data_IF_893566221992
#
_entry.id   IF_893566221992
#
_cell.length_a   1.000
_cell.length_b   1.000
_cell.length_c   1.000
_cell.angle_alpha   90.00
_cell.angle_beta   90.00
_cell.angle_gamma   90.00
#
_symmetry.space_group_name_H-M   'P 1'
#
loop_
_entity.id
_entity.type
_entity.pdbx_description
1 polymer ?
#
# COMPACT_ATOMS: atom_id res chain seq x y z
N UNK A 1 7.85 -1.08 -28.20
CA UNK A 1 6.54 -1.13 -27.65
C UNK A 1 5.24 -0.61 -28.81
N UNK A 2 3.89 -1.05 -28.19
CA UNK A 2 3.07 -1.10 -29.21
C UNK A 2 1.93 -0.19 -28.03
N UNK A 3 1.22 0.35 -28.78
CA UNK A 3 0.22 1.64 -28.43
C UNK A 3 -1.03 0.30 -27.85
N UNK A 4 -0.68 -0.39 -27.11
CA UNK A 4 -1.92 -2.05 -26.26
C UNK A 4 -1.73 -1.51 -25.11
N UNK A 5 -2.41 -1.45 -24.18
CA UNK A 5 -2.85 -1.68 -22.64
C UNK A 5 -3.77 -2.27 -22.24
N UNK A 6 -3.64 -3.02 -20.68
CA UNK A 6 -4.37 -3.53 -19.73
C UNK A 6 -4.92 -2.38 -18.98
N UNK A 7 -5.94 -0.99 -19.15
CA UNK A 7 -6.28 -0.78 -17.76
C UNK A 7 -7.33 -1.64 -16.65
N UNK A 8 -5.99 -2.06 -15.29
CA UNK A 8 -6.89 -1.95 -14.22
C UNK A 8 -7.66 -1.37 -13.37
N UNK A 9 -9.14 -1.85 -13.75
CA UNK A 9 -10.49 -0.98 -13.35
C UNK A 9 -11.40 -1.80 -12.07
N UNK A 10 -11.46 -0.99 -11.17
CA UNK A 10 -12.09 -1.38 -9.99
C UNK A 10 -13.33 -0.48 -9.73
N UNK A 11 -13.55 -0.28 -10.43
CA UNK A 11 -14.92 0.33 -10.36
C UNK A 11 -15.07 1.73 -9.75
N UNK A 12 -13.93 2.14 -9.42
CA UNK A 12 -13.56 3.44 -8.86
C UNK A 12 -13.11 4.64 -9.54
N UNK A 13 -13.94 5.91 -9.56
CA UNK A 13 -13.90 6.96 -10.37
C UNK A 13 -12.27 6.66 -11.22
N UNK A 14 -11.42 7.16 -10.35
CA UNK A 14 -9.45 7.38 -10.75
C UNK A 14 -9.36 6.23 -11.99
N UNK A 15 -9.70 5.09 -12.20
CA UNK A 15 -9.68 3.77 -12.76
C UNK A 15 -10.40 3.96 -14.04
N UNK A 16 -11.38 4.50 -13.93
CA UNK A 16 -12.48 5.03 -14.99
C UNK A 16 -11.93 6.13 -15.92
N UNK A 17 -11.55 7.39 -15.16
CA UNK A 17 -10.83 7.79 -15.84
C UNK A 17 -9.63 7.84 -16.43
N UNK A 18 -8.73 6.93 -15.87
CA UNK A 18 -7.24 6.55 -16.13
C UNK A 18 -7.97 5.62 -17.80
N UNK A 19 -8.86 5.23 -17.99
CA UNK A 19 -9.27 4.25 -18.70
C UNK A 19 -9.64 5.17 -20.18
N UNK A 20 -10.34 6.47 -19.79
CA UNK A 20 -10.99 7.81 -20.77
C UNK A 20 -9.59 8.21 -21.02
N UNK A 21 -8.25 8.62 -20.49
CA UNK A 21 -7.49 9.51 -20.90
C UNK A 21 -6.73 8.59 -21.42
N UNK A 22 -6.71 7.22 -21.64
CA UNK A 22 -5.49 6.54 -22.55
C UNK A 22 -6.54 6.06 -23.62
N UNK A 23 -7.54 6.07 -23.44
CA UNK A 23 -8.55 5.76 -25.28
C UNK A 23 -8.46 7.00 -25.63
N UNK A 24 -7.96 8.48 -24.90
CA UNK A 24 -7.97 9.43 -25.87
C UNK A 24 -6.56 9.46 -26.60
N UNK A 25 -5.36 9.22 -25.80
CA UNK A 25 -4.30 9.30 -26.34
C UNK A 25 -3.68 7.93 -27.28
N UNK A 26 -4.80 7.59 -27.66
CA UNK A 26 -4.91 6.84 -29.04
C UNK A 26 -4.35 5.21 -28.48
N UNK A 27 -4.50 5.10 -27.00
CA UNK A 27 -4.01 3.59 -27.21
C UNK A 27 -5.33 2.69 -27.06
N UNK A 28 -5.10 1.20 -28.13
CA UNK A 28 -5.93 0.65 -28.07
C UNK A 28 -5.73 -0.42 -26.63
N UNK A 29 -7.11 -0.40 -26.12
CA UNK A 29 -7.18 -0.01 -24.53
C UNK A 29 -8.23 -2.11 -24.04
N UNK A 30 -7.70 -2.67 -23.18
CA UNK A 30 -9.00 -3.32 -22.55
C UNK A 30 -8.67 -3.09 -21.22
N UNK A 31 -10.09 -3.01 -20.43
CA UNK A 31 -10.66 -3.07 -19.47
C UNK A 31 -10.15 -4.57 -18.44
N UNK A 32 -9.79 -4.38 -17.63
CA UNK A 32 -10.09 -5.54 -16.72
C UNK A 32 -10.01 -5.24 -15.13
N UNK A 33 -11.04 -6.09 -14.52
CA UNK A 33 -10.84 -6.05 -12.99
C UNK A 33 -10.75 -7.60 -13.07
N UNK A 34 -9.54 -7.43 -11.69
CA UNK A 34 -8.70 -8.53 -11.20
C UNK A 34 -9.94 -8.44 -9.82
N UNK A 35 -10.59 -10.30 -9.96
CA UNK A 35 -11.22 -10.81 -8.85
C UNK A 35 -10.07 -10.81 -7.80
N UNK A 36 -10.19 -10.21 -6.27
CA UNK A 36 -8.83 -10.88 -6.05
C UNK A 36 -9.69 -11.90 -4.80
N UNK A 37 -10.85 -11.77 -4.46
CA UNK A 37 -11.49 -12.80 -3.39
C UNK A 37 -12.70 -13.03 -3.38
N UNK A 38 -13.49 -13.81 -2.87
CA UNK A 38 -14.80 -14.67 -3.31
C UNK A 38 -15.36 -13.79 -1.70
N UNK A 39 -16.49 -13.35 -1.50
CA UNK A 39 -17.01 -12.45 -0.70
C UNK A 39 -17.41 -13.68 0.81
N UNK A 40 -17.66 -14.95 -0.15
CA UNK A 40 -18.10 -16.07 0.42
C UNK A 40 -16.93 -16.56 1.68
N UNK A 41 -15.33 -16.26 1.02
CA UNK A 41 -14.58 -16.45 1.39
C UNK A 41 -13.86 -16.20 2.80
N UNK A 42 -13.99 -14.51 2.92
CA UNK A 42 -13.97 -13.86 3.75
C UNK A 42 -14.67 -13.38 5.25
N UNK A 43 -16.03 -14.14 4.66
CA UNK A 43 -17.33 -13.67 5.41
C UNK A 43 -17.93 -12.57 5.59
N UNK A 44 -17.74 -12.24 4.49
CA UNK A 44 -18.06 -10.54 4.11
C UNK A 44 -19.54 -10.68 3.45
N UNK A 45 -20.72 -10.07 3.91
CA UNK A 45 -22.30 -9.83 3.18
C UNK A 45 -21.93 -9.03 1.67
N UNK A 46 -22.89 -9.23 0.65
CA UNK A 46 -22.62 -9.04 -0.54
C UNK A 46 -22.37 -7.50 -1.13
N UNK A 47 -22.71 -6.87 0.23
CA UNK A 47 -22.88 -5.27 -0.04
C UNK A 47 -21.76 -4.41 0.04
N UNK A 48 -20.61 -4.63 0.50
CA UNK A 48 -19.51 -3.76 0.72
C UNK A 48 -17.88 -4.01 0.38
N UNK A 49 -17.73 -4.94 -0.88
CA UNK A 49 -16.32 -5.23 -1.08
C UNK A 49 -15.98 -4.17 -2.02
N UNK A 50 -14.32 -3.97 -2.18
CA UNK A 50 -13.82 -3.05 -3.43
C UNK A 50 -14.14 -4.22 -4.98
N UNK A 51 -14.46 -5.27 -5.16
CA UNK A 51 -14.72 -6.38 -6.21
C UNK A 51 -15.46 -6.93 -5.90
N UNK A 52 -16.90 -6.25 -5.37
CA UNK A 52 -18.68 -6.11 -5.23
C UNK A 52 -19.15 -6.86 -7.17
N UNK A 53 -20.15 -7.71 -7.22
CA UNK A 53 -20.61 -7.41 -7.99
C UNK A 53 -21.03 -6.22 -8.84
N UNK A 54 -21.86 -5.41 -7.79
CA UNK A 54 -21.87 -3.77 -8.40
C UNK A 54 -20.64 -3.07 -8.82
N UNK A 55 -19.38 -3.16 -8.37
CA UNK A 55 -17.71 -2.37 -8.78
C UNK A 55 -17.81 -3.26 -10.46
N UNK A 56 -18.01 -4.32 -10.03
CA UNK A 56 -17.67 -5.28 -11.78
C UNK A 56 -18.31 -4.52 -12.70
N UNK A 57 -20.09 -4.82 -12.36
CA UNK A 57 -20.36 -3.78 -13.23
C UNK A 57 -20.81 -2.53 -13.57
N UNK A 58 -20.34 -1.73 -12.52
CA UNK A 58 -19.81 -0.46 -12.67
C UNK A 58 -18.63 -0.14 -13.91
N UNK A 59 -17.58 -1.06 -13.75
CA UNK A 59 -16.29 -1.17 -14.47
C UNK A 59 -16.54 -1.19 -15.89
N UNK A 60 -17.01 -2.69 -16.13
CA UNK A 60 -17.95 -2.93 -17.20
C UNK A 60 -18.79 -1.74 -18.04
N UNK A 61 -19.59 -1.39 -17.16
CA UNK A 61 -20.42 -0.34 -17.89
C UNK A 61 -19.28 1.15 -18.25
N UNK A 62 -18.70 1.81 -17.77
CA UNK A 62 -17.22 2.52 -18.17
C UNK A 62 -16.79 2.05 -19.46
N UNK A 63 -16.15 0.84 -19.39
CA UNK A 63 -15.46 0.19 -20.64
C UNK A 63 -16.53 0.13 -21.59
N UNK A 64 -17.45 -0.67 -21.49
CA UNK A 64 -18.69 -0.15 -22.78
C UNK A 64 -18.77 1.09 -23.02
N UNK A 65 -18.90 2.11 -22.35
CA UNK A 65 -19.62 3.63 -22.55
C UNK A 65 -17.92 4.12 -23.55
N UNK A 66 -16.67 3.48 -23.45
CA UNK A 66 -15.43 4.09 -23.90
C UNK A 66 -14.98 2.79 -25.13
N UNK A 67 -16.52 2.18 -25.57
CA UNK A 67 -16.27 1.81 -26.82
C UNK A 67 -14.94 0.43 -26.55
N UNK A 68 -14.96 -0.54 -25.29
CA UNK A 68 -13.17 -0.92 -24.63
C UNK A 68 -13.89 -2.29 -24.67
N UNK A 69 -13.03 -3.57 -25.03
CA UNK A 69 -13.73 -5.08 -24.75
C UNK A 69 -13.50 -5.04 -22.88
N UNK A 70 -14.07 -5.69 -22.26
CA UNK A 70 -13.93 -5.62 -20.75
C UNK A 70 -13.48 -7.37 -20.37
N UNK A 71 -12.48 -7.63 -19.49
CA UNK A 71 -12.43 -8.93 -18.57
C UNK A 71 -12.64 -9.05 -17.47
N UNK A 72 -12.65 -9.75 -16.50
CA UNK A 72 -12.81 -10.16 -15.46
C UNK A 72 -11.07 -11.67 -15.07
N UNK A 73 -10.54 -10.66 -14.30
CA UNK A 73 -9.39 -12.39 -14.42
C UNK A 73 -9.00 -12.71 -12.96
N UNK A 74 -9.24 -13.79 -12.86
CA UNK A 74 -9.29 -14.75 -11.42
C UNK A 74 -7.94 -14.62 -10.88
N UNK A 75 -7.66 -13.74 -9.36
CA UNK A 75 -6.32 -13.91 -8.65
C UNK A 75 -6.65 -14.24 -7.49
N UNK A 76 -7.66 -14.88 -7.11
CA UNK A 76 -7.99 -15.06 -5.71
C UNK A 76 -7.37 -15.64 -5.07
N UNK A 77 -6.66 -16.96 -5.76
CA UNK A 77 -5.33 -17.80 -4.76
C UNK A 77 -3.94 -17.11 -5.31
N UNK A 78 -4.01 -16.49 -5.82
CA UNK A 78 -2.78 -15.62 -5.67
C UNK A 78 -2.92 -14.35 -4.63
N UNK A 79 -4.11 -13.54 -4.53
CA UNK A 79 -4.67 -12.57 -3.65
C UNK A 79 -4.34 -12.81 -1.96
N UNK A 80 -4.97 -14.48 -1.89
CA UNK A 80 -5.06 -15.54 -0.83
C UNK A 80 -3.36 -15.41 -0.18
N UNK A 81 -2.75 -15.90 -1.22
CA UNK A 81 -0.91 -16.52 -0.99
C UNK A 81 -0.53 -15.06 -0.70
N UNK A 82 0.06 -14.16 -1.23
CA UNK A 82 0.94 -13.47 -1.60
C UNK A 82 0.13 -12.00 -0.98
N UNK A 83 -1.24 -11.88 -0.18
CA UNK A 83 -1.44 -10.70 0.53
C UNK A 83 -2.07 -10.95 1.93
N UNK A 84 -3.14 -12.12 1.52
CA UNK A 84 -3.69 -12.03 2.96
C UNK A 84 -2.99 -13.14 3.81
N UNK A 85 -2.52 -13.99 3.57
CA UNK A 85 -1.30 -14.71 3.88
C UNK A 85 -0.57 -13.86 4.87
N UNK A 86 0.54 -13.25 4.23
CA UNK A 86 0.92 -12.40 4.52
C UNK A 86 0.82 -11.34 5.19
N UNK A 87 -0.12 -10.67 5.39
CA UNK A 87 -0.36 -9.69 6.31
C UNK A 87 -0.74 -10.52 7.64
N UNK A 88 -1.87 -11.67 7.75
CA UNK A 88 -1.67 -12.26 8.73
C UNK A 88 -0.78 -13.08 9.65
N UNK A 89 0.45 -13.37 8.85
CA UNK A 89 1.85 -13.91 9.52
C UNK A 89 2.58 -12.54 9.80
N UNK A 90 2.20 -11.53 9.40
CA UNK A 90 2.98 -10.43 10.08
C UNK A 90 2.32 -9.80 11.76
N UNK A 91 0.81 -10.30 11.42
CA UNK A 91 0.25 -9.64 12.77
C UNK A 91 0.25 -10.87 13.93
N UNK A 92 0.34 -11.85 13.21
CA UNK A 92 0.39 -13.18 14.21
C UNK A 92 2.24 -13.44 14.87
N UNK A 93 3.46 -12.22 14.27
CA UNK A 93 4.68 -12.00 14.42
C UNK A 93 4.53 -10.64 15.02
N UNK A 94 3.86 -9.71 15.26
CA UNK A 94 3.62 -8.73 16.32
C UNK A 94 4.35 -7.82 15.21
N UNK A 95 4.41 -8.04 13.99
CA UNK A 95 4.88 -7.12 12.66
C UNK A 95 3.40 -6.29 12.23
N UNK A 96 3.35 -4.98 11.51
CA UNK A 96 2.73 -4.17 11.01
C UNK A 96 2.74 -3.78 9.39
N UNK A 97 2.27 -5.15 8.70
CA UNK A 97 2.23 -4.96 7.25
C UNK A 97 1.49 -3.99 6.39
N UNK A 98 1.91 -3.49 5.66
CA UNK A 98 1.02 -3.05 4.21
C UNK A 98 0.66 -3.53 3.33
N UNK A 99 -0.23 -4.44 3.46
CA UNK A 99 -1.14 -5.09 2.16
C UNK A 99 -1.21 -4.84 0.63
N UNK A 100 -1.24 -3.05 0.73
CA UNK A 100 -1.20 -1.95 -0.29
C UNK A 100 0.09 -2.31 -1.26
N UNK A 101 1.38 -2.54 -0.66
CA UNK A 101 2.34 -2.61 -1.10
C UNK A 101 2.78 -4.35 -2.06
N UNK A 102 1.91 -5.08 -1.34
CA UNK A 102 2.04 -6.70 -1.71
C UNK A 102 0.96 -6.87 -2.91
N UNK A 103 0.04 -6.17 -2.60
CA UNK A 103 -0.99 -6.26 -4.05
C UNK A 103 0.03 -5.42 -4.90
N UNK A 104 0.49 -4.45 -5.02
CA UNK A 104 1.18 -3.54 -6.36
C UNK A 104 2.13 -4.35 -6.57
N UNK A 105 3.04 -5.03 -5.65
CA UNK A 105 4.43 -5.36 -6.11
C UNK A 105 4.14 -7.01 -6.91
N UNK A 106 2.98 -7.83 -6.48
CA UNK A 106 2.86 -9.14 -6.99
C UNK A 106 1.90 -9.44 -7.54
N UNK A 107 0.72 -8.84 -7.43
CA UNK A 107 -0.50 -8.98 -7.83
C UNK A 107 -0.42 -7.93 -9.41
N UNK A 108 -0.93 -6.46 -9.04
CA UNK A 108 -1.13 -5.46 -9.91
C UNK A 108 -0.18 -5.01 -11.23
N UNK A 109 1.23 -5.14 -10.83
CA UNK A 109 2.54 -4.72 -11.48
C UNK A 109 3.55 -5.96 -12.16
N UNK A 110 2.94 -7.16 -11.29
CA UNK A 110 3.90 -8.74 -11.43
C UNK A 110 2.42 -9.42 -12.36
N UNK A 111 1.42 -10.07 -11.65
CA UNK A 111 0.60 -11.31 -12.38
C UNK A 111 -0.53 -10.51 -13.21
N UNK A 112 -0.77 -9.24 -12.95
CA UNK A 112 -1.79 -8.43 -14.19
C UNK A 112 -0.88 -8.00 -15.29
N UNK A 113 0.77 -7.87 -15.24
CA UNK A 113 1.61 -7.32 -16.19
C UNK A 113 1.91 -8.69 -17.05
N UNK A 114 1.57 -10.01 -16.34
CA UNK A 114 2.37 -11.18 -17.14
C UNK A 114 0.83 -11.61 -17.92
N UNK A 115 -0.02 -11.59 -17.61
CA UNK A 115 -1.34 -11.71 -18.51
C UNK A 115 -1.69 -10.48 -19.64
N UNK A 116 -1.22 -9.47 -19.17
CA UNK A 116 -1.29 -8.42 -20.31
C UNK A 116 0.05 -8.66 -21.43
N UNK A 117 1.49 -9.04 -21.31
CA UNK A 117 2.14 -9.82 -22.18
C UNK A 117 1.46 -10.93 -23.01
N UNK A 118 0.65 -12.25 -22.41
CA UNK A 118 -0.17 -12.93 -23.39
C UNK A 118 -1.14 -12.42 -24.18
N UNK A 119 -1.87 -11.29 -23.55
CA UNK A 119 -2.63 -11.00 -24.86
C UNK A 119 -2.17 -10.14 -25.63
N UNK A 120 -0.93 -9.90 -25.93
CA UNK A 120 -0.09 -8.81 -26.91
C UNK A 120 -0.13 -7.58 -26.27
N UNK A 121 -0.13 -6.95 -25.29
CA UNK A 121 -0.37 -5.79 -24.39
C UNK A 121 0.87 -5.30 -23.98
N UNK A 122 1.61 -3.98 -23.88
CA UNK A 122 2.99 -3.89 -23.47
C UNK A 122 2.69 -3.03 -22.13
N UNK A 123 1.40 -2.59 -21.83
CA UNK A 123 1.33 -1.34 -20.39
C UNK A 123 0.25 -2.10 -19.63
N UNK A 124 0.40 -1.78 -18.54
CA UNK A 124 -0.57 -1.70 -17.55
C UNK A 124 -0.48 -0.54 -17.21
N UNK A 125 -2.19 -0.22 -16.85
CA UNK A 125 -2.59 1.11 -16.89
C UNK A 125 -3.28 1.24 -15.27
N UNK A 126 -3.26 1.96 -14.88
CA UNK A 126 -3.57 2.07 -13.23
C UNK A 126 -4.29 3.86 -12.96
N UNK A 127 -5.03 3.72 -12.05
CA UNK A 127 -5.63 4.90 -11.49
C UNK A 127 -5.02 5.16 -10.60
N UNK A 128 -3.75 4.67 -10.57
CA UNK A 128 -2.83 5.90 -8.97
C UNK A 128 -2.24 6.99 -9.40
N UNK A 129 -1.89 7.51 -8.34
CA UNK A 129 -1.51 9.34 -8.41
C UNK A 129 0.12 9.00 -8.12
N UNK A 130 0.72 9.12 -9.64
CA UNK A 130 2.19 9.16 -9.45
C UNK A 130 2.28 9.16 -10.55
N UNK A 131 3.74 9.66 -11.13
CA UNK A 131 4.60 9.82 -12.05
C UNK A 131 5.43 8.87 -12.49
N UNK A 132 5.50 8.28 -14.14
CA UNK A 132 7.05 7.68 -14.23
C UNK A 132 7.53 8.46 -15.50
N UNK A 133 8.87 8.64 -15.36
CA UNK A 133 9.46 9.59 -16.02
C UNK A 133 10.87 8.63 -16.58
N UNK A 134 11.61 8.79 -17.81
CA UNK A 134 12.89 7.96 -18.29
C UNK A 134 13.97 8.98 -18.19
N UNK A 135 14.71 8.83 -17.66
CA UNK A 135 15.83 10.05 -17.41
C UNK A 135 16.58 9.51 -18.77
N UNK A 136 17.52 10.79 -18.98
CA UNK A 136 18.83 10.79 -20.02
C UNK A 136 19.48 9.26 -19.85
N UNK A 137 19.81 8.56 -18.91
CA UNK A 137 20.78 7.58 -18.78
C UNK A 137 19.51 6.15 -19.22
N UNK A 138 18.49 6.10 -19.68
CA UNK A 138 17.56 4.95 -20.07
C UNK A 138 16.69 4.60 -18.69
N UNK A 139 17.11 4.84 -17.52
CA UNK A 139 16.62 4.58 -16.04
C UNK A 139 14.92 5.39 -16.28
N UNK A 140 14.24 4.09 -15.51
CA UNK A 140 13.01 4.60 -15.38
C UNK A 140 12.60 5.07 -13.70
N UNK A 141 12.14 6.42 -13.62
CA UNK A 141 12.09 7.19 -12.47
C UNK A 141 10.88 6.90 -12.09
N UNK A 142 10.39 6.92 -11.23
CA UNK A 142 8.83 6.76 -10.34
C UNK A 142 8.86 8.19 -9.24
N UNK A 143 7.85 8.86 -9.87
CA UNK A 143 8.05 10.61 -9.43
C UNK A 143 7.01 10.08 -8.55
N UNK A 144 6.45 11.58 -6.99
CA UNK A 144 5.51 12.00 -6.69
C UNK A 144 4.47 12.35 -7.88
N UNK A 145 3.24 12.18 -7.53
CA UNK A 145 2.12 12.78 -8.28
C UNK A 145 2.18 14.15 -7.98
N UNK A 146 1.54 15.32 -8.71
CA UNK A 146 1.12 16.75 -9.21
C UNK A 146 0.43 16.64 -8.10
N UNK A 147 -0.57 16.28 -7.61
CA UNK A 147 -1.75 16.31 -6.42
C UNK A 147 -0.98 15.47 -5.22
N UNK A 148 -0.17 16.45 -4.38
CA UNK A 148 0.49 15.83 -3.07
C UNK A 148 -0.33 15.34 -2.25
N UNK A 149 -1.60 15.83 -2.05
CA UNK A 149 -2.49 14.97 -1.05
C UNK A 149 -3.45 14.12 -1.69
N UNK A 150 -2.84 13.49 -2.67
CA UNK A 150 -3.47 12.33 -3.26
C UNK A 150 -1.97 11.20 -3.89
N UNK A 151 -0.81 11.60 -3.76
CA UNK A 151 0.67 10.78 -3.99
C UNK A 151 0.25 9.60 -3.57
N UNK A 152 0.60 8.51 -4.31
CA UNK A 152 0.63 7.03 -3.80
C UNK A 152 2.10 6.25 -4.52
N UNK A 153 3.41 7.50 -4.47
CA UNK A 153 4.45 7.04 -4.58
C UNK A 153 4.87 5.85 -3.54
N UNK A 154 4.32 6.49 -2.24
CA UNK A 154 5.07 5.63 -1.10
C UNK A 154 5.02 3.91 -1.48
N UNK A 155 3.34 3.74 -1.97
CA UNK A 155 2.56 2.26 -2.17
C UNK A 155 3.82 1.85 -3.27
N UNK A 156 4.32 2.51 -4.15
CA UNK A 156 4.52 2.07 -5.46
C UNK A 156 6.17 1.45 -5.61
N UNK A 157 7.02 1.81 -4.75
CA UNK A 157 8.08 1.91 -4.31
C UNK A 157 8.74 0.67 -4.69
N UNK A 158 7.92 -0.45 -4.28
CA UNK A 158 8.33 -1.47 -5.21
C UNK A 158 8.49 -1.88 -6.42
N UNK A 159 8.14 -0.83 -7.00
CA UNK A 159 8.27 -1.41 -8.63
C UNK A 159 9.68 -1.48 -9.13
N UNK A 160 9.52 -2.18 -9.49
CA UNK A 160 11.01 -2.92 -10.49
C UNK A 160 11.13 -1.70 -11.85
N UNK A 161 12.63 -1.59 -12.22
CA UNK A 161 12.60 -0.79 -13.57
C UNK A 161 11.80 -1.95 -14.58
N UNK A 162 11.84 -3.20 -14.87
CA UNK A 162 10.83 -3.65 -15.68
C UNK A 162 9.62 -3.04 -15.33
N UNK A 163 9.03 -3.36 -14.17
CA UNK A 163 7.80 -3.32 -14.10
C UNK A 163 7.27 -1.30 -14.70
N UNK A 164 8.33 -0.83 -14.12
CA UNK A 164 7.87 0.71 -14.00
C UNK A 164 8.16 1.17 -16.08
N UNK A 165 8.99 0.49 -16.95
CA UNK A 165 8.76 0.59 -18.06
C UNK A 165 7.56 0.18 -18.49
N UNK A 166 6.69 -0.87 -17.90
CA UNK A 166 5.54 -1.65 -18.73
C UNK A 166 4.18 -0.53 -18.04
N UNK A 167 4.72 0.12 -17.59
CA UNK A 167 3.11 1.24 -16.24
C UNK A 167 2.83 2.44 -16.98
N UNK A 168 2.02 2.57 -16.80
CA UNK A 168 1.49 4.91 -17.02
C UNK A 168 0.76 4.67 -16.00
N UNK A 169 0.44 5.62 -15.52
CA UNK A 169 -0.12 6.37 -14.22
C UNK A 169 -0.77 7.59 -15.35
N UNK A 170 -1.82 7.43 -15.48
CA UNK A 170 -2.17 8.78 -16.58
C UNK A 170 -2.82 10.10 -15.50
N UNK A 171 -3.03 9.52 -14.53
CA UNK A 171 -3.71 10.73 -13.19
C UNK A 171 -2.29 11.20 -12.60
N UNK A 172 -0.96 10.62 -13.09
CA UNK A 172 -0.26 11.35 -11.86
C UNK A 172 0.04 13.26 -12.33
N UNK A 173 -0.38 13.54 -13.55
CA UNK A 173 0.20 14.87 -13.53
C UNK A 173 -1.76 15.87 -13.62
N UNK A 174 -2.13 15.00 -12.59
CA UNK A 174 -3.87 15.80 -12.89
C UNK A 174 -4.29 16.16 -11.09
N UNK A 175 -4.84 16.98 -10.63
CA UNK A 175 -5.39 17.29 -9.39
C UNK A 175 -6.18 15.97 -9.38
N UNK A 176 -7.14 15.31 -8.41
CA UNK A 176 -8.05 14.79 -7.87
C UNK A 176 -9.01 15.48 -8.59
N UNK A 177 -9.66 16.72 -8.25
CA UNK A 177 -10.85 17.77 -9.07
C UNK A 177 -10.89 17.55 -9.97
N UNK A 178 -9.92 17.74 -10.89
CA UNK A 178 -9.93 17.37 -12.74
C UNK A 178 -10.55 15.82 -12.89
N UNK A 179 -9.54 14.72 -11.86
CA UNK A 179 -10.32 13.53 -12.53
C UNK A 179 -11.95 13.47 -12.36
N UNK A 180 -12.34 14.20 -11.16
CA UNK A 180 -13.77 14.44 -11.13
C UNK A 180 -14.78 14.94 -11.87
N UNK A 181 -14.10 16.15 -12.47
CA UNK A 181 -14.92 16.69 -13.24
C UNK A 181 -14.51 16.23 -14.58
N UNK A 182 -13.91 15.55 -15.03
CA UNK A 182 -13.60 14.62 -15.96
C UNK A 182 -14.62 13.52 -16.18
N UNK A 183 -14.85 12.43 -15.04
CA UNK A 183 -15.73 11.61 -14.62
C UNK A 183 -17.53 12.29 -14.64
N UNK A 184 -17.54 13.21 -14.76
CA UNK A 184 -18.90 14.21 -14.27
C UNK A 184 -19.06 14.41 -15.85
N UNK A 185 -18.16 15.02 -16.58
CA UNK A 185 -18.67 15.75 -17.88
C UNK A 185 -18.54 14.36 -19.35
N UNK A 186 -17.88 12.73 -18.83
CA UNK A 186 -18.20 11.81 -19.22
C UNK A 186 -19.43 10.95 -19.18
N UNK A 187 -20.12 11.56 -18.35
CA UNK A 187 -21.03 10.72 -17.32
C UNK A 187 -21.16 9.25 -17.06
N UNK A 188 -19.89 9.47 -16.16
CA UNK A 188 -19.51 7.61 -15.81
C UNK A 188 -20.32 7.93 -14.29
N UNK A 189 -21.48 6.59 -14.15
CA UNK A 189 -22.06 6.33 -13.33
C UNK A 189 -21.38 5.84 -11.89
N UNK A 190 -20.12 6.76 -11.93
CA UNK A 190 -19.67 6.17 -10.36
C UNK A 190 -18.91 7.66 -10.57
N UNK A 191 -18.77 8.75 -11.62
CA UNK A 191 -18.08 9.87 -10.96
C UNK A 191 -17.91 10.58 -9.48
N UNK A 192 -19.54 10.11 -8.60
CA UNK A 192 -19.45 10.97 -6.90
C UNK A 192 -19.41 10.07 -6.25
N UNK A 193 -18.98 8.64 -6.67
CA UNK A 193 -18.45 7.74 -5.77
C UNK A 193 -17.31 8.47 -4.91
N UNK A 194 -17.18 7.68 -3.38
CA UNK A 194 -16.33 7.71 -2.48
C UNK A 194 -14.90 7.26 -2.60
N UNK A 195 -14.00 7.75 -2.15
CA UNK A 195 -12.50 7.09 -2.33
C UNK A 195 -12.59 5.77 -1.26
N UNK A 196 -11.90 4.92 -1.99
CA UNK A 196 -11.84 3.52 -1.13
C UNK A 196 -11.03 4.18 0.50
N UNK A 197 -10.64 4.34 1.36
CA UNK A 197 -10.04 4.72 2.33
C UNK A 197 -9.27 3.60 3.48
N UNK A 198 -9.66 2.36 3.03
CA UNK A 198 -9.22 1.04 3.85
C UNK A 198 -8.79 0.01 3.47
N UNK A 199 -7.96 -0.85 4.12
CA UNK A 199 -7.54 -1.87 3.44
C UNK A 199 -8.94 -2.65 2.65
N UNK A 200 -9.00 -3.14 1.31
CA UNK A 200 -10.00 -3.52 0.77
C UNK A 200 -10.50 -4.65 1.31
N UNK A 201 -10.39 -5.64 1.50
CA UNK A 201 -10.49 -7.04 2.21
C UNK A 201 -10.92 -6.73 3.92
N UNK A 202 -10.63 -6.04 4.73
CA UNK A 202 -11.09 -5.18 5.94
C UNK A 202 -12.07 -4.79 6.41
N UNK A 203 -13.22 -5.73 5.86
CA UNK A 203 -14.52 -4.07 5.84
C UNK A 203 -15.08 -4.89 7.27
N UNK A 204 -16.37 -3.90 7.48
CA UNK A 204 -16.90 -3.83 8.93
C UNK A 204 -16.62 -4.49 10.28
N UNK A 205 -15.14 -3.97 10.41
CA UNK A 205 -14.36 -4.47 11.60
C UNK A 205 -13.25 -3.73 11.94
N UNK A 206 -12.76 -4.61 13.04
CA UNK A 206 -11.11 -4.34 13.24
C UNK A 206 -10.53 -5.63 12.27
N UNK A 207 -8.84 -5.41 11.74
CA UNK A 207 -8.21 -6.08 11.07
C UNK A 207 -7.92 -7.57 11.75
N UNK A 208 -7.82 -7.40 13.23
CA UNK A 208 -7.70 -8.24 13.94
C UNK A 208 -9.18 -9.56 13.90
N UNK A 209 -10.50 -8.84 13.98
CA UNK A 209 -12.11 -9.82 13.81
C UNK A 209 -11.87 -10.30 12.50
N UNK A 210 -10.91 -9.59 11.24
CA UNK A 210 -11.22 -10.24 9.90
C UNK A 210 -9.94 -11.28 10.27
N UNK A 211 -8.92 -10.92 10.96
CA UNK A 211 -7.81 -12.75 11.17
C UNK A 211 -8.20 -13.64 12.03
N UNK A 212 -9.48 -13.46 12.95
CA UNK A 212 -9.65 -14.35 13.70
C UNK A 212 -10.77 -15.12 13.14
N UNK A 213 -11.71 -14.24 12.12
CA UNK A 213 -13.10 -15.32 11.26
C UNK A 213 -12.00 -16.00 10.13
N UNK A 214 -10.78 -15.81 9.69
CA UNK A 214 -10.07 -16.16 8.12
C UNK A 214 -9.40 -17.21 9.22
N UNK A 215 -8.51 -17.08 9.90
CA UNK A 215 -7.87 -18.22 10.27
C UNK A 215 -8.78 -19.59 11.23
N UNK A 216 -10.03 -19.04 11.53
CA UNK A 216 -10.88 -20.11 12.83
C UNK A 216 -9.87 -20.03 14.32
N UNK A 217 -8.69 -18.91 14.08
CA UNK A 217 -7.58 -19.14 15.63
C UNK A 217 -8.71 -18.08 16.66
N UNK A 218 -8.05 -18.79 17.84
CA UNK A 218 -8.43 -17.73 18.82
C UNK A 218 -7.27 -17.64 19.60
N UNK A 219 -6.60 -15.74 19.58
CA UNK A 219 -5.72 -14.97 20.33
C UNK A 219 -5.78 -15.09 21.75
N UNK A 220 -5.09 -15.43 22.98
CA UNK A 220 -5.46 -15.34 23.88
C UNK A 220 -5.08 -14.32 24.66
N UNK A 221 -5.95 -13.86 25.95
CA UNK A 221 -5.34 -12.62 26.53
C UNK A 221 -4.31 -12.86 27.11
N UNK A 222 -3.77 -11.56 27.19
CA UNK A 222 -2.35 -11.42 27.58
C UNK A 222 -2.15 -10.29 28.50
N UNK A 223 -0.68 -9.69 29.07
CA UNK A 223 -0.63 -8.87 29.85
C UNK A 223 0.09 -7.66 29.12
N UNK A 224 -0.75 -6.69 29.60
CA UNK A 224 0.09 -5.31 29.31
C UNK A 224 1.36 -4.80 30.43
N UNK A 225 2.40 -4.58 29.84
CA UNK A 225 3.41 -4.21 30.32
C UNK A 225 3.80 -3.13 30.79
N UNK A 226 4.31 -2.62 31.65
CA UNK A 226 5.26 -1.13 31.23
C UNK A 226 6.58 -0.85 30.76
N UNK A 227 7.22 -0.09 30.89
CA UNK A 227 8.65 0.13 30.37
C UNK A 227 9.74 -0.74 31.30
N UNK A 228 9.47 -0.79 32.42
CA UNK A 228 9.91 -1.95 33.73
C UNK A 228 9.66 -3.12 33.53
N UNK A 229 8.58 -3.37 33.17
CA UNK A 229 8.49 -5.27 32.45
C UNK A 229 7.09 -5.42 33.47
N UNK A 230 7.05 -4.41 35.03
CA UNK A 230 5.41 -4.45 35.57
C UNK A 230 4.49 -4.97 34.66
N UNK A 231 3.50 -5.38 35.22
CA UNK A 231 1.88 -5.94 34.21
C UNK A 231 1.10 -5.10 35.06
N UNK A 232 0.43 -4.28 33.93
CA UNK A 232 -0.30 -3.06 34.29
C UNK A 232 -1.67 -3.15 33.96
N UNK A 233 -2.45 -4.30 33.09
CA UNK A 233 -3.13 -4.80 33.13
C UNK A 233 -3.10 -5.88 32.00
N UNK A 234 -4.45 -6.22 31.18
CA UNK A 234 -4.43 -7.74 30.50
C UNK A 234 -4.92 -7.09 28.86
N UNK A 235 -4.57 -7.67 28.35
CA UNK A 235 -5.28 -6.97 26.82
C UNK A 235 -5.87 -8.60 25.92
N UNK A 236 -6.49 -7.85 24.78
CA UNK A 236 -7.51 -9.15 24.48
C UNK A 236 -6.59 -9.81 22.95
N UNK A 237 -5.58 -10.41 23.44
CA UNK A 237 -4.81 -10.90 21.87
C UNK A 237 -4.02 -10.05 21.56
N UNK A 238 -2.63 -10.38 21.03
CA UNK A 238 -1.38 -9.59 20.67
C UNK A 238 -1.75 -8.89 19.21
N UNK A 239 -2.57 -9.43 18.61
CA UNK A 239 -2.69 -9.11 17.31
C UNK A 239 -3.67 -8.01 17.30
N UNK A 240 -4.62 -7.61 18.00
CA UNK A 240 -5.40 -6.44 18.10
C UNK A 240 -4.17 -5.04 18.55
N UNK A 241 -3.26 -4.94 18.36
CA UNK A 241 -2.30 -4.03 18.95
C UNK A 241 -1.29 -3.50 17.84
N UNK A 242 -1.10 -2.42 17.77
CA UNK A 242 0.23 -1.89 16.74
C UNK A 242 0.41 -1.12 17.50
N UNK A 243 2.26 -0.59 16.86
CA UNK A 243 2.95 0.26 17.84
C UNK A 243 2.48 2.08 17.70
N UNK A 244 1.96 2.34 18.23
CA UNK A 244 1.68 4.08 18.58
C UNK A 244 0.22 4.11 18.68
N UNK A 245 -0.28 2.73 18.80
CA UNK A 245 -1.82 2.71 18.90
C UNK A 245 -2.15 3.75 20.45
N UNK A 246 -2.91 4.23 20.95
CA UNK A 246 -3.73 5.01 22.23
C UNK A 246 -5.16 4.45 22.00
N UNK A 247 -5.94 4.17 21.47
CA UNK A 247 -7.35 3.68 21.54
C UNK A 247 -7.36 2.35 21.74
N UNK A 248 -8.54 1.79 22.74
CA UNK A 248 -8.64 0.34 23.01
C UNK A 248 -7.89 -0.26 23.88
N UNK A 249 -6.63 -0.09 24.59
CA UNK A 249 -6.11 -0.07 25.89
C UNK A 249 -7.01 -0.88 26.95
N UNK A 250 -7.85 0.17 27.35
CA UNK A 250 -8.64 -0.06 28.67
C UNK A 250 -7.96 -0.01 29.88
N UNK A 251 -6.80 0.67 29.80
CA UNK A 251 -5.71 0.93 30.61
C UNK A 251 -6.01 2.43 31.42
N UNK A 252 -6.15 2.75 32.53
CA UNK A 252 -6.41 4.35 32.97
C UNK A 252 -5.22 3.91 33.57
N UNK A 253 -4.52 5.60 33.19
CA UNK A 253 -3.26 6.27 33.57
C UNK A 253 -3.11 7.89 33.91
N UNK A 254 -2.09 8.15 34.34
CA UNK A 254 -2.22 10.01 35.00
C UNK A 254 -1.87 10.93 33.41
N UNK A 255 -1.25 10.21 32.39
CA UNK A 255 -0.70 11.08 30.42
C UNK A 255 -1.81 8.96 30.08
N UNK A 256 -1.86 9.47 28.57
CA UNK A 256 -2.12 8.75 27.68
C UNK A 256 -1.39 8.10 27.47
N UNK A 257 -1.45 6.41 27.54
CA UNK A 257 -0.37 5.63 26.79
C UNK A 257 -0.66 5.15 25.73
N UNK A 258 0.35 4.40 24.80
CA UNK A 258 0.52 4.09 23.47
C UNK A 258 1.02 2.74 23.57
N UNK A 259 0.91 2.15 22.85
CA UNK A 259 1.75 0.57 22.36
C UNK A 259 3.19 1.29 21.63
N UNK A 260 4.21 0.75 22.64
CA UNK A 260 5.88 0.53 22.33
C UNK A 260 6.05 -0.15 21.82
N UNK A 261 5.86 -1.73 22.30
CA UNK A 261 6.05 -3.02 21.58
C UNK A 261 5.08 -3.65 21.24
N UNK A 262 5.13 -4.79 20.67
CA UNK A 262 3.93 -6.25 20.58
C UNK A 262 5.02 -7.25 20.67
N UNK A 263 4.97 -8.36 21.56
CA UNK A 263 5.76 -9.84 22.08
C UNK A 263 5.21 -10.84 21.60
N UNK A 264 4.92 -11.32 20.65
CA UNK A 264 3.77 -12.71 20.56
C UNK A 264 4.14 -13.76 21.27
N UNK A 265 5.38 -13.85 21.62
CA UNK A 265 6.22 -15.26 21.94
C UNK A 265 5.89 -14.76 23.33
N UNK A 266 6.03 -14.22 24.19
CA UNK A 266 5.60 -14.03 25.49
C UNK A 266 4.13 -13.37 25.95
N UNK A 267 3.03 -13.26 24.65
CA UNK A 267 1.79 -12.70 24.64
C UNK A 267 1.92 -11.39 25.27
N UNK A 268 2.85 -10.55 25.66
CA UNK A 268 2.69 -9.03 25.93
C UNK A 268 2.68 -8.22 24.80
N UNK A 269 2.09 -6.96 25.51
CA UNK A 269 2.30 -5.86 24.69
C UNK A 269 2.71 -4.74 25.92
N UNK A 270 3.62 -4.13 25.63
CA UNK A 270 4.78 -3.15 25.89
C UNK A 270 4.01 -1.85 26.31
N UNK A 271 3.50 -0.98 26.96
CA UNK A 271 3.16 0.17 26.94
C UNK A 271 3.87 1.08 27.18
N UNK A 272 4.25 2.64 26.93
CA UNK A 272 4.91 3.81 26.99
C UNK A 272 3.85 4.58 27.24
N UNK A 273 4.08 6.27 27.59
CA UNK A 273 3.90 7.16 27.66
C UNK A 273 4.75 7.94 25.98
N UNK A 274 4.42 9.05 25.69
CA UNK A 274 4.48 9.29 24.20
C UNK A 274 5.89 9.50 23.69
N UNK A 275 7.05 10.17 25.02
CA UNK A 275 8.09 10.15 24.72
C UNK A 275 9.12 8.52 24.04
N UNK A 276 8.47 7.98 24.75
CA UNK A 276 9.09 6.58 24.48
C UNK A 276 8.62 5.72 23.37
N UNK A 277 8.31 6.51 22.35
CA UNK A 277 7.47 6.27 21.20
C UNK A 277 8.81 6.37 20.01
N UNK A 278 9.16 7.46 19.95
CA UNK A 278 10.53 8.34 19.53
C UNK A 278 11.35 7.21 19.28
N UNK A 279 11.99 7.46 17.76
CA UNK A 279 13.62 6.43 16.76
C UNK A 279 13.97 7.44 15.88
N UNK A 280 15.66 7.69 16.23
CA UNK A 280 16.27 8.09 15.13
C UNK A 280 16.66 7.16 13.84
N UNK A 281 17.01 5.77 14.76
CA UNK A 281 17.47 5.09 13.33
C UNK A 281 16.89 3.88 13.06
N UNK A 282 16.67 4.06 11.86
CA UNK A 282 15.81 2.54 11.18
C UNK A 282 16.34 1.86 9.67
N UNK A 283 15.91 0.78 10.02
CA UNK A 283 16.86 -0.41 9.21
C UNK A 283 15.87 -0.91 8.57
N UNK A 284 15.68 -1.20 6.91
CA UNK A 284 14.92 -1.70 6.16
C UNK A 284 15.56 -2.49 5.38
N UNK A 285 15.81 -3.63 5.41
CA UNK A 285 15.57 -5.21 4.44
C UNK A 285 14.19 -5.44 2.94
N UNK A 286 14.71 -6.12 2.39
CA UNK A 286 14.24 -6.43 1.15
C UNK A 286 14.20 -5.00 0.05
N UNK A 287 15.21 -4.58 -0.25
CA UNK A 287 14.89 -3.35 -1.23
C UNK A 287 15.13 -3.38 -2.09
N UNK A 288 13.91 -2.15 -2.90
CA UNK A 288 14.27 -1.63 -4.05
C UNK A 288 14.87 -0.53 -4.02
N UNK A 289 15.72 -0.07 -4.52
CA UNK A 289 16.22 1.11 -5.62
C UNK A 289 15.99 0.92 -6.77
N UNK A 290 15.15 2.62 -7.26
CA UNK A 290 14.64 3.07 -8.17
C UNK A 290 15.93 3.87 -8.89
N UNK A 291 15.77 4.79 -8.50
CA UNK A 291 16.73 6.37 -9.26
C UNK A 291 18.30 6.28 -9.28
N UNK A 292 18.67 5.28 -8.48
CA UNK A 292 19.86 4.58 -8.38
C UNK A 292 20.20 3.39 -8.01
N UNK A 293 21.07 2.67 -8.75
CA UNK A 293 21.28 1.17 -9.07
C UNK A 293 21.81 1.03 -7.58
N UNK A 294 22.25 1.41 -6.73
CA UNK A 294 23.13 0.86 -4.86
C UNK A 294 23.17 2.84 -4.66
N UNK A 295 23.63 2.71 -3.23
CA UNK A 295 23.55 3.61 -2.19
C UNK A 295 25.11 3.70 -1.89
N UNK A 296 26.35 4.54 -2.46
CA UNK A 296 27.40 4.66 -2.38
C UNK A 296 27.66 5.57 -1.12
N UNK A 297 28.40 5.19 0.09
CA UNK A 297 28.65 6.17 0.99
C UNK A 297 27.29 6.26 2.14
N UNK A 298 27.42 7.48 2.45
CA UNK A 298 26.46 8.09 2.63
C UNK A 298 25.60 9.05 1.60
N UNK A 299 24.45 8.67 1.49
CA UNK A 299 23.63 9.52 0.88
C UNK A 299 22.59 10.45 1.92
N UNK A 300 22.24 11.73 1.11
CA UNK A 300 21.33 12.92 1.97
C UNK A 300 20.05 12.98 1.50
N UNK A 301 18.74 12.35 1.91
CA UNK A 301 17.19 12.05 1.36
C UNK A 301 16.29 12.44 2.71
N UNK A 302 15.12 12.65 1.75
CA UNK A 302 13.57 12.47 2.77
C UNK A 302 13.76 11.29 2.45
N UNK A 303 13.22 11.05 3.79
CA UNK A 303 12.69 9.69 4.16
C UNK A 303 10.98 9.90 5.11
N UNK A 304 10.58 8.52 4.38
CA UNK A 304 8.97 8.40 4.57
C UNK A 304 8.76 7.07 5.69
N UNK A 305 8.29 6.98 6.61
CA UNK A 305 8.23 5.57 7.32
C UNK A 305 6.83 5.04 7.51
N UNK A 306 5.70 5.69 6.98
CA UNK A 306 4.25 5.60 7.00
C UNK A 306 4.13 6.57 5.94
N UNK A 307 2.44 5.73 5.44
CA UNK A 307 2.13 6.34 4.34
C UNK A 307 1.62 7.97 4.34
N UNK A 308 0.83 8.37 5.55
CA UNK A 308 0.46 9.03 5.93
C UNK A 308 1.10 10.15 6.52
N UNK A 309 2.89 9.97 6.84
CA UNK A 309 3.60 10.61 7.74
C UNK A 309 4.67 11.83 6.38
N UNK A 310 4.64 12.88 6.71
CA UNK A 310 5.15 13.80 6.65
C UNK A 310 7.03 13.25 6.06
N UNK A 311 8.14 13.94 5.15
CA UNK A 311 9.02 13.47 4.68
C UNK A 311 9.94 13.93 5.65
N UNK A 312 10.73 13.39 6.29
CA UNK A 312 12.17 14.07 7.37
C UNK A 312 13.06 13.64 6.81
N UNK A 313 14.25 14.49 6.75
CA UNK A 313 15.71 14.83 6.25
C UNK A 313 16.54 13.50 6.83
N UNK A 314 17.00 12.60 6.63
CA UNK A 314 17.97 11.43 6.99
C UNK A 314 19.14 11.33 5.61
N UNK A 315 20.17 10.88 6.80
CA UNK A 315 21.08 10.08 6.01
C UNK A 315 21.42 8.75 6.17
N UNK A 316 21.23 8.17 5.00
CA UNK A 316 20.82 6.66 4.31
C UNK A 316 22.13 6.72 4.30
N UNK A 317 22.58 5.03 4.59
CA UNK A 317 23.86 3.97 3.92
C UNK A 317 23.09 2.86 3.88
N UNK A 318 23.67 2.21 2.28
CA UNK A 318 23.22 0.63 2.31
C UNK A 318 24.70 -0.16 2.50
N UNK A 319 24.41 -1.48 3.08
CA UNK A 319 24.72 -2.32 3.36
C UNK A 319 24.52 -3.62 2.79
N UNK A 320 25.24 -4.33 2.18
CA UNK A 320 24.52 -5.24 0.96
C UNK A 320 22.83 -4.87 0.86
N UNK A 321 21.87 -5.65 1.32
CA UNK A 321 20.81 -5.97 1.00
C UNK A 321 20.37 -5.11 1.86
N UNK A 322 20.49 -4.66 3.03
CA UNK A 322 19.54 -3.48 3.80
C UNK A 322 20.01 -2.12 4.09
N UNK A 323 19.28 -1.13 4.63
CA UNK A 323 19.24 -0.05 3.93
C UNK A 323 19.30 0.69 5.68
N UNK A 324 20.09 2.12 6.09
CA UNK A 324 20.52 2.41 7.45
C UNK A 324 19.97 3.52 7.25
N UNK A 325 18.75 4.05 7.65
CA UNK A 325 18.48 5.60 8.04
C UNK A 325 18.99 6.39 9.16
N UNK A 326 19.57 7.25 9.43
CA UNK A 326 19.79 7.93 10.53
C UNK A 326 18.66 9.33 10.38
N UNK A 327 17.78 9.92 11.03
CA UNK A 327 16.81 11.11 10.44
C UNK A 327 17.76 12.21 11.66
N UNK A 328 17.36 13.57 11.32
CA UNK A 328 18.04 14.27 12.03
C UNK A 328 17.30 14.68 13.09
N UNK A 329 15.69 14.24 12.80
CA UNK A 329 14.86 14.87 14.22
C UNK A 329 13.96 13.11 14.28
N UNK A 330 14.01 12.77 15.58
CA UNK A 330 13.65 11.39 15.92
C UNK A 330 12.02 10.95 15.37
N UNK A 331 11.94 10.22 14.88
CA UNK A 331 10.57 9.50 14.01
C UNK A 331 9.52 8.82 15.03
N UNK A 332 8.25 9.20 15.68
CA UNK A 332 6.95 9.04 16.24
C UNK A 332 6.68 7.55 15.94
N UNK A 333 7.12 6.37 16.70
CA UNK A 333 6.19 5.10 16.22
C UNK A 333 6.50 4.81 15.07
N UNK A 334 7.84 4.79 15.02
CA UNK A 334 8.33 3.89 13.59
C UNK A 334 7.79 2.04 13.48
N UNK A 335 7.60 1.20 12.55
CA UNK A 335 6.85 0.34 13.43
C UNK A 335 7.63 -1.04 11.87
N UNK A 336 7.96 -1.62 12.59
CA UNK A 336 8.47 -2.78 12.09
C UNK A 336 7.32 -3.64 10.73
N UNK A 337 7.66 -3.53 9.79
CA UNK A 337 6.38 -4.17 8.30
C UNK A 337 6.33 -3.17 7.67
N UNK A 338 6.61 -2.06 8.28
CA UNK A 338 5.85 -0.61 7.38
C UNK A 338 7.05 -0.21 6.30
N UNK A 339 6.68 0.64 5.53
CA UNK A 339 8.03 0.61 4.37
C UNK A 339 9.18 1.90 5.04
N UNK A 340 10.54 2.19 4.95
CA UNK A 340 11.07 3.15 5.02
C UNK A 340 11.07 3.34 3.49
N UNK A 341 10.38 4.84 2.78
CA UNK A 341 10.47 4.91 1.44
C UNK A 341 11.33 6.34 1.01
N UNK A 342 12.41 6.38 0.72
CA UNK A 342 13.53 7.56 0.25
C UNK A 342 13.20 8.70 -0.58
N UNK A 343 13.07 9.77 -0.76
CA UNK A 343 12.95 10.79 -1.71
C UNK A 343 13.95 11.72 -1.90
N UNK A 344 14.47 11.82 -3.35
CA UNK A 344 14.93 12.97 -3.50
C UNK A 344 14.70 14.45 -4.49
N UNK A 345 13.61 15.25 -3.60
CA UNK A 345 13.21 15.97 -3.96
C UNK A 345 11.55 15.20 -4.30
N UNK A 346 11.06 15.17 -5.69
CA UNK A 346 9.56 14.27 -6.07
C UNK A 346 10.54 12.90 -6.65
N UNK A 347 11.43 12.73 -6.74
CA UNK A 347 11.92 11.35 -7.27
C UNK A 347 11.72 10.40 -6.06
N UNK A 348 11.32 9.12 -6.11
CA UNK A 348 11.73 7.90 -5.17
C UNK A 348 12.86 7.64 -5.59
N UNK A 349 13.97 7.95 -4.43
CA UNK A 349 15.10 7.09 -4.62
C UNK A 349 14.94 5.49 -4.78
N UNK A 350 14.53 5.29 -3.58
CA UNK A 350 13.56 3.58 -3.62
C UNK A 350 13.28 3.71 -2.09
N UNK A 351 13.35 2.22 -1.61
CA UNK A 351 12.71 1.88 -0.09
C UNK A 351 13.19 0.57 0.29
N UNK A 352 12.95 0.35 1.66
CA UNK A 352 12.74 -1.27 1.84
C UNK A 352 11.83 -1.65 2.80
N UNK A 353 11.46 -2.67 3.66
CA UNK A 353 10.61 -3.00 5.03
C UNK A 353 11.38 -2.63 5.87
N UNK A 354 10.65 -1.95 6.57
CA UNK A 354 11.20 -1.72 8.10
C UNK A 354 11.61 -3.03 9.18
N UNK A 355 12.78 -3.18 9.47
CA UNK A 355 13.14 -4.74 10.28
C UNK A 355 13.57 -4.34 11.44
N UNK A 356 13.92 -3.39 11.98
CA UNK A 356 14.60 -2.70 13.11
C UNK A 356 14.33 -0.95 13.28
N UNK A 357 14.45 -1.05 14.48
CA UNK A 357 14.18 0.47 14.69
C UNK A 357 14.97 0.72 16.33
N UNK A 358 16.05 1.79 16.21
CA UNK A 358 16.47 2.60 17.35
C UNK A 358 16.27 3.82 17.31
#
# INVERSE_FOLDING_TARGET
>A
MNNKAVIAMSGGVDSSVAAYLMKQRGFDCIGVTMKLFANEDIGISREHSCCSLDDVEVARSVAYSLDMPYYVFNFSDRFETDVIDRFINAYENGITPNPCIDCNRYLKFDKLYMRAKELDRDYVVTGHYARVEKDGNGRFLLKKALDDTKDQSYVLYCLTQEQLSHTIFPLGEMRKSQAREIAESQGFINARKADSQDICFVQNGSYADFIEQYTGKNYPDGDFLDTNGNIIGRHKGVIRYTVGQRKGLGISAPEPLYVKAVNPVSNTVTLSYNDGLYSSIVKAGDINLISVPEIKGEMRVKAKVRYRHTEQWATVTQNGDTITAVFDEPQRAVTCGQALVLYDWDTVVGGGTIIEVK
#
